data_IF_416338666192
#
_entry.id   IF_416338666192
#
_cell.length_a   1.000
_cell.length_b   1.000
_cell.length_c   1.000
_cell.angle_alpha   90.00
_cell.angle_beta   90.00
_cell.angle_gamma   90.00
#
_symmetry.space_group_name_H-M   'P 1'
#
loop_
_entity.id
_entity.type
_entity.pdbx_description
1 polymer ?
#
# COMPACT_ATOMS: atom_id res chain seq x y z
N UNK A 1 5.06 -26.44 -2.42
CA UNK A 1 5.03 -24.99 -2.34
C UNK A 1 4.60 -25.47 -1.05
N UNK A 2 5.46 -24.96 0.17
CA UNK A 2 5.38 -24.34 1.61
C UNK A 2 5.08 -22.94 1.68
N UNK A 3 3.93 -22.45 1.79
CA UNK A 3 3.84 -20.94 1.84
C UNK A 3 4.01 -19.95 2.94
N UNK A 4 4.63 -19.02 3.11
CA UNK A 4 4.86 -18.16 4.13
C UNK A 4 4.14 -17.83 5.18
N UNK A 5 2.94 -17.80 4.89
CA UNK A 5 1.49 -18.30 5.81
C UNK A 5 2.22 -19.38 6.70
N UNK A 6 2.45 -20.94 6.45
CA UNK A 6 2.37 -21.72 7.67
C UNK A 6 3.40 -21.32 8.47
N UNK A 7 4.82 -20.92 7.80
CA UNK A 7 5.87 -20.24 8.63
C UNK A 7 5.54 -19.55 9.76
N UNK A 8 4.91 -18.66 8.81
CA UNK A 8 4.42 -17.29 9.99
C UNK A 8 3.26 -17.73 10.91
N UNK A 9 2.57 -18.99 10.88
CA UNK A 9 1.42 -19.78 12.04
C UNK A 9 2.24 -20.62 13.14
N UNK A 10 3.04 -20.72 12.36
CA UNK A 10 3.92 -22.07 13.03
C UNK A 10 4.76 -21.23 14.13
N UNK A 11 5.78 -20.30 14.05
CA UNK A 11 6.45 -19.58 14.71
C UNK A 11 5.63 -18.46 15.60
N UNK A 12 4.51 -18.07 15.07
CA UNK A 12 3.64 -17.46 16.00
C UNK A 12 2.92 -18.48 17.28
N UNK A 13 2.82 -19.60 17.12
CA UNK A 13 2.27 -20.64 18.27
C UNK A 13 3.42 -20.47 18.64
N UNK A 14 4.46 -21.11 18.18
CA UNK A 14 5.67 -21.66 19.22
C UNK A 14 5.95 -20.37 19.95
N UNK A 15 5.78 -19.23 19.73
CA UNK A 15 6.22 -17.66 20.54
C UNK A 15 5.38 -17.45 21.32
N UNK A 16 3.99 -18.30 21.17
CA UNK A 16 2.60 -17.98 22.03
C UNK A 16 2.31 -16.53 21.50
N UNK A 17 2.22 -16.27 20.19
CA UNK A 17 1.33 -15.10 19.17
C UNK A 17 -0.02 -15.84 18.78
N UNK A 18 -0.81 -15.26 18.95
CA UNK A 18 -2.03 -15.28 18.28
C UNK A 18 -1.93 -15.08 16.55
N UNK A 19 -1.96 -15.74 15.82
CA UNK A 19 -2.16 -15.26 14.61
C UNK A 19 -3.37 -16.15 13.59
N UNK A 20 -3.95 -15.14 12.81
CA UNK A 20 -5.00 -15.66 11.44
C UNK A 20 -5.12 -15.31 10.61
N UNK A 21 -4.66 -16.01 9.69
CA UNK A 21 -4.63 -15.73 7.61
C UNK A 21 -5.98 -15.48 7.85
N UNK A 22 -6.06 -13.89 7.22
CA UNK A 22 -7.39 -13.35 6.37
C UNK A 22 -7.26 -13.75 5.06
N UNK A 23 -8.69 -13.91 4.42
CA UNK A 23 -8.77 -14.17 3.30
C UNK A 23 -8.51 -13.09 2.30
N UNK A 24 -7.92 -13.38 0.97
CA UNK A 24 -7.70 -12.58 0.00
C UNK A 24 -8.96 -11.76 -0.58
N UNK A 25 -9.30 -10.50 -0.33
CA UNK A 25 -10.15 -10.07 -0.46
C UNK A 25 -10.87 -10.63 -2.26
N UNK A 26 -10.40 -11.33 -2.87
CA UNK A 26 -10.97 -11.59 -4.16
C UNK A 26 -11.21 -10.34 -5.06
N UNK A 27 -12.47 -10.55 -5.35
CA UNK A 27 -13.48 -9.74 -6.22
C UNK A 27 -14.70 -9.11 -5.22
N UNK A 28 -14.61 -8.74 -3.92
CA UNK A 28 -15.11 -8.32 -2.90
C UNK A 28 -16.12 -6.56 -3.55
N UNK A 29 -16.87 -6.37 -3.78
CA UNK A 29 -17.43 -5.31 -4.06
C UNK A 29 -16.87 -3.80 -2.88
N UNK A 30 -16.32 -4.22 -2.25
CA UNK A 30 -15.57 -2.81 -1.36
C UNK A 30 -14.75 -2.78 -1.65
N UNK A 31 -13.93 -4.01 -1.79
CA UNK A 31 -11.76 -3.47 -1.84
C UNK A 31 -12.20 -3.35 -4.25
N UNK A 32 -13.03 -3.97 -4.91
CA UNK A 32 -12.86 -2.77 -6.05
C UNK A 32 -13.43 -1.76 -5.97
N UNK A 33 -14.64 -1.62 -5.61
CA UNK A 33 -15.03 0.06 -5.67
C UNK A 33 -13.88 0.96 -4.97
N UNK A 34 -13.24 0.42 -4.28
CA UNK A 34 -12.09 1.49 -3.18
C UNK A 34 -10.89 1.23 -4.02
N UNK A 35 -10.96 0.73 -5.22
CA UNK A 35 -9.96 0.67 -6.17
C UNK A 35 -10.06 1.47 -7.15
N UNK A 36 -11.24 1.55 -7.94
CA UNK A 36 -12.17 2.49 -8.59
C UNK A 36 -11.69 3.66 -8.28
N UNK A 37 -12.01 4.47 -6.98
CA UNK A 37 -12.86 5.54 -5.96
C UNK A 37 -11.08 6.36 -5.85
N UNK A 38 -9.84 5.26 -5.84
CA UNK A 38 -8.36 5.96 -5.77
C UNK A 38 -8.29 6.05 -6.91
N UNK A 39 -8.58 5.78 -8.32
CA UNK A 39 -8.22 5.72 -9.78
C UNK A 39 -8.44 7.02 -10.21
N UNK A 40 -10.14 7.63 -9.88
CA UNK A 40 -10.85 8.41 -9.97
C UNK A 40 -10.72 9.60 -9.15
N UNK A 41 -10.11 9.24 -7.81
CA UNK A 41 -9.39 10.85 -7.53
C UNK A 41 -8.14 11.54 -7.72
N UNK A 42 -7.20 10.30 -8.09
CA UNK A 42 -6.21 10.36 -9.09
C UNK A 42 -6.59 11.09 -10.53
N UNK A 43 -7.14 10.68 -11.14
CA UNK A 43 -7.47 11.21 -12.41
C UNK A 43 -8.10 12.64 -12.50
N UNK A 44 -9.13 13.11 -11.24
CA UNK A 44 -9.90 14.14 -11.47
C UNK A 44 -8.88 15.13 -10.58
N UNK A 45 -8.11 14.53 -9.80
CA UNK A 45 -7.25 15.94 -9.07
C UNK A 45 -8.07 15.86 -7.80
N UNK A 46 -8.54 15.35 -7.22
CA UNK A 46 -9.63 15.72 -6.17
C UNK A 46 -8.40 16.43 -4.71
N UNK A 47 -8.50 17.64 -4.12
CA UNK A 47 -7.91 17.93 -2.40
C UNK A 47 -7.63 17.16 -2.16
N UNK A 48 -6.21 16.91 -1.49
CA UNK A 48 -6.05 15.57 -0.03
C UNK A 48 -6.80 16.14 0.71
N UNK A 49 -7.86 17.28 1.24
CA UNK A 49 -8.55 17.55 2.52
C UNK A 49 -10.25 16.90 1.90
N UNK A 50 -10.23 16.81 0.65
CA UNK A 50 -11.42 16.04 0.69
C UNK A 50 -11.68 14.59 0.17
N UNK A 51 -10.37 13.69 0.46
CA UNK A 51 -9.88 12.40 0.42
C UNK A 51 -10.65 11.57 1.54
N UNK A 52 -11.41 10.49 1.62
CA UNK A 52 -11.47 9.78 2.70
C UNK A 52 -10.43 8.76 3.16
N UNK A 53 -10.23 9.11 4.42
CA UNK A 53 -8.89 8.45 4.95
C UNK A 53 -9.71 7.82 6.15
N UNK A 54 -9.30 6.54 6.74
CA UNK A 54 -9.71 6.42 8.33
C UNK A 54 -8.82 6.23 9.09
N UNK A 55 -7.30 6.95 8.57
CA UNK A 55 -6.74 7.31 10.00
C UNK A 55 -5.60 8.86 10.05
N UNK A 56 -5.47 8.84 10.86
CA UNK A 56 -4.75 10.46 10.66
C UNK A 56 -3.63 10.70 9.81
N UNK A 57 -2.84 9.89 9.59
CA UNK A 57 -2.53 9.94 8.64
C UNK A 57 -2.06 10.38 6.94
N UNK A 58 -3.89 10.70 6.93
CA UNK A 58 -4.01 11.16 6.12
C UNK A 58 -4.56 10.07 4.56
N UNK A 59 -4.81 10.74 3.58
CA UNK A 59 -4.35 10.41 1.80
C UNK A 59 -3.17 10.24 1.61
N UNK A 60 -2.89 9.27 0.61
CA UNK A 60 -1.83 9.06 0.10
C UNK A 60 -1.08 10.01 -0.66
N UNK A 61 -0.29 10.42 -0.88
CA UNK A 61 0.54 12.33 -1.77
C UNK A 61 0.63 11.30 -3.20
N UNK A 62 0.30 12.00 -4.45
CA UNK A 62 -0.01 12.13 -5.70
C UNK A 62 1.80 12.32 -5.99
N UNK A 63 2.70 12.89 -5.55
CA UNK A 63 3.92 13.02 -6.02
C UNK A 63 4.73 12.67 -5.11
N UNK A 64 5.60 11.57 -5.91
CA UNK A 64 6.48 11.02 -4.53
C UNK A 64 7.74 11.92 -4.10
N UNK A 65 8.27 12.20 -2.94
CA UNK A 65 9.18 12.47 -2.26
C UNK A 65 10.50 12.43 -3.18
N UNK A 66 11.40 12.90 -2.89
CA UNK A 66 12.78 13.17 -3.63
C UNK A 66 13.38 11.62 -2.51
N UNK A 67 13.55 10.77 -3.77
CA UNK A 67 14.66 9.08 -3.41
C UNK A 67 13.43 8.16 -2.95
N UNK A 68 11.91 8.74 -2.93
CA UNK A 68 11.17 7.37 -2.51
C UNK A 68 11.67 6.27 -2.62
N UNK A 69 11.46 6.15 -4.13
CA UNK A 69 12.14 4.65 -4.70
C UNK A 69 13.31 4.29 -5.66
N UNK A 70 14.18 5.16 -4.96
CA UNK A 70 15.84 5.28 -5.05
C UNK A 70 16.39 3.33 -5.36
N UNK A 71 16.63 3.49 -6.49
CA UNK A 71 17.65 1.90 -6.76
C UNK A 71 19.10 2.63 -6.41
N UNK A 72 19.26 2.17 -4.91
CA UNK A 72 20.87 2.45 -4.47
C UNK A 72 22.14 1.47 -5.26
N UNK A 73 21.90 0.92 -6.74
CA UNK A 73 22.74 -0.10 -7.74
C UNK A 73 23.21 0.57 -8.81
N UNK A 74 21.60 1.77 -8.60
CA UNK A 74 21.70 2.35 -9.97
C UNK A 74 22.45 4.18 -10.01
N UNK A 75 22.35 4.58 -8.81
CA UNK A 75 22.18 6.18 -8.65
C UNK A 75 20.83 6.25 -8.18
N UNK A 76 20.41 7.96 -8.09
CA UNK A 76 19.23 8.66 -8.28
C UNK A 76 18.92 8.52 -9.12
N UNK A 77 17.53 8.09 -9.54
CA UNK A 77 16.81 8.32 -10.83
C UNK A 77 15.43 8.69 -9.94
N UNK A 78 14.68 9.64 -10.75
CA UNK A 78 13.60 9.91 -9.66
C UNK A 78 12.38 8.86 -10.33
N UNK A 79 11.47 8.44 -9.14
CA UNK A 79 10.26 7.67 -9.51
C UNK A 79 9.19 8.26 -10.84
N UNK A 80 8.33 7.10 -11.55
CA UNK A 80 8.36 7.86 -12.26
C UNK A 80 7.26 9.15 -12.08
N UNK A 81 6.62 9.30 -11.01
CA UNK A 81 6.10 10.78 -10.77
C UNK A 81 6.79 11.19 -9.26
N UNK A 82 8.13 11.22 -9.36
CA UNK A 82 8.43 11.82 -8.51
C UNK A 82 9.48 13.31 -8.87
N UNK A 83 9.56 13.46 -7.61
CA UNK A 83 10.25 15.28 -7.66
C UNK A 83 12.11 14.96 -7.73
N UNK A 84 12.29 15.38 -8.95
CA UNK A 84 14.17 15.63 -8.67
C UNK A 84 14.42 16.70 -7.29
N UNK A 85 15.50 15.64 -7.01
CA UNK A 85 16.17 16.98 -5.99
C UNK A 85 16.47 17.99 -5.99
#
# INVERSE_FOLDING_TARGET
MWDLDNEALETSEKNGFWAVRTPTPGIDPNYVTGLVDLVLERRDGVPAEDRPHVTDLGPWYDVCRPGCCENVRLGFKPALSGLVP
#
